data_IF_148948490273
#
_entry.id   IF_148948490273
#
_cell.length_a   1.000
_cell.length_b   1.000
_cell.length_c   1.000
_cell.angle_alpha   90.00
_cell.angle_beta   90.00
_cell.angle_gamma   90.00
#
_symmetry.space_group_name_H-M   'P 1'
#
loop_
_entity.id
_entity.type
_entity.pdbx_description
1 polymer ?
#
# COMPACT_ATOMS: atom_id res chain seq x y z
N UNK A 1 -19.07 -5.45 3.78
CA UNK A 1 -18.94 -3.45 3.78
C UNK A 1 -17.13 -4.10 3.16
N UNK A 2 -17.45 -2.46 2.47
CA UNK A 2 -15.92 -2.70 1.60
C UNK A 2 -14.99 -2.01 2.24
N UNK A 3 -14.23 -3.03 2.44
CA UNK A 3 -12.87 -2.24 3.22
C UNK A 3 -12.32 -1.56 1.69
N UNK A 4 -12.21 0.02 2.30
CA UNK A 4 -11.93 0.93 1.67
C UNK A 4 -10.22 1.10 1.78
N UNK A 5 -9.47 0.54 0.79
CA UNK A 5 -8.44 0.65 0.59
C UNK A 5 -7.60 2.06 -0.13
N UNK A 6 -7.29 2.90 0.82
CA UNK A 6 -6.69 3.88 0.70
C UNK A 6 -5.60 4.00 -0.65
N UNK A 7 -5.30 4.63 -1.24
CA UNK A 7 -3.82 4.37 -1.96
C UNK A 7 -2.79 4.97 -1.42
N UNK A 8 -2.48 5.48 -0.27
CA UNK A 8 -1.65 6.76 0.72
C UNK A 8 -0.73 6.16 1.03
N UNK A 9 -0.54 4.46 1.32
CA UNK A 9 0.82 4.16 1.66
C UNK A 9 0.34 4.24 3.38
N UNK A 10 -0.45 4.36 3.80
CA UNK A 10 -0.78 4.68 5.53
C UNK A 10 -2.30 3.51 6.33
N UNK A 11 -2.97 3.85 5.37
CA UNK A 11 -4.48 3.31 5.96
C UNK A 11 -4.17 2.02 5.79
N UNK A 12 -3.63 1.24 5.12
CA UNK A 12 -3.34 -0.43 4.81
C UNK A 12 -2.32 -0.97 6.12
N UNK A 13 -1.80 0.08 6.70
CA UNK A 13 -0.82 -0.37 7.97
C UNK A 13 -1.29 -0.65 9.05
N UNK A 14 -2.01 0.75 9.38
CA UNK A 14 -2.55 1.24 11.15
C UNK A 14 -3.63 1.06 11.60
N UNK A 15 -4.32 -0.05 10.79
CA UNK A 15 -6.16 -0.24 11.02
C UNK A 15 -6.04 -1.85 11.16
N UNK A 16 -4.85 -2.27 10.93
CA UNK A 16 -4.28 -4.10 10.88
C UNK A 16 -3.95 -4.58 11.67
N UNK A 17 -2.35 -4.07 12.36
CA UNK A 17 -1.35 -4.20 13.24
C UNK A 17 -1.10 -2.79 14.10
N UNK A 18 -1.43 -2.70 15.19
CA UNK A 18 -1.17 -1.42 16.04
C UNK A 18 0.39 -1.29 16.13
N UNK A 19 1.22 -2.31 15.74
CA UNK A 19 2.56 -2.31 15.90
C UNK A 19 3.82 -2.05 15.05
N UNK A 20 2.91 -1.87 13.68
CA UNK A 20 3.13 -1.69 12.31
C UNK A 20 2.96 -0.23 11.95
N UNK A 21 4.09 0.56 11.67
CA UNK A 21 4.20 1.86 11.10
C UNK A 21 3.76 1.62 9.75
N UNK A 22 3.45 2.94 8.92
CA UNK A 22 3.49 2.81 7.23
C UNK A 22 5.09 3.90 7.04
N UNK A 23 5.61 3.36 6.34
CA UNK A 23 7.03 3.98 5.74
C UNK A 23 6.35 5.14 5.02
N UNK A 24 7.80 6.20 4.95
CA UNK A 24 7.93 7.50 4.47
C UNK A 24 6.67 7.52 3.44
N UNK A 25 5.67 8.08 3.08
CA UNK A 25 4.76 8.43 2.32
C UNK A 25 5.64 9.29 0.66
N UNK A 26 6.15 10.01 1.19
CA UNK A 26 6.72 10.79 0.36
C UNK A 26 8.29 9.89 -0.42
N UNK A 27 8.69 8.82 -0.21
CA UNK A 27 9.57 7.83 -0.97
C UNK A 27 8.62 6.92 -2.13
N UNK A 28 7.39 6.34 -1.20
CA UNK A 28 6.38 5.58 -1.48
C UNK A 28 5.83 5.98 -2.78
N UNK A 29 5.62 6.96 -2.71
CA UNK A 29 3.97 8.06 -3.39
C UNK A 29 4.86 8.50 -4.81
N UNK A 30 5.80 9.03 -4.49
CA UNK A 30 7.17 9.91 -5.18
C UNK A 30 6.48 9.25 -7.02
N UNK A 31 6.59 10.29 -8.06
CA UNK A 31 6.85 9.87 -9.22
C UNK A 31 7.59 8.70 -9.26
N UNK A 32 7.23 7.61 -10.31
CA UNK A 32 8.18 6.77 -10.20
C UNK A 32 8.59 5.69 -8.82
N UNK A 33 7.78 6.36 -8.07
CA UNK A 33 8.38 5.50 -6.78
C UNK A 33 7.64 4.23 -6.58
N UNK A 34 7.59 3.86 -5.65
CA UNK A 34 7.80 2.31 -5.13
C UNK A 34 6.45 1.56 -5.89
N UNK A 35 5.42 2.94 -5.15
CA UNK A 35 3.69 2.47 -5.43
C UNK A 35 3.43 2.41 -6.90
N UNK A 36 4.19 3.48 -7.92
CA UNK A 36 3.87 3.61 -9.10
C UNK A 36 3.70 2.05 -9.93
N UNK A 37 2.91 2.22 -10.35
CA UNK A 37 2.38 0.63 -11.24
C UNK A 37 4.02 0.64 -12.43
N UNK A 38 4.24 -0.61 -12.46
CA UNK A 38 5.19 -1.14 -13.64
C UNK A 38 5.01 -2.26 -14.35
N UNK A 39 4.90 -2.75 -15.48
CA UNK A 39 4.69 -3.86 -15.95
C UNK A 39 5.20 -4.92 -15.41
N UNK A 40 6.88 -4.62 -14.87
CA UNK A 40 7.25 -5.93 -13.84
C UNK A 40 7.02 -6.05 -13.17
N UNK A 41 6.18 -7.16 -12.09
CA UNK A 41 5.95 -6.91 -11.09
C UNK A 41 6.52 -6.43 -9.91
N UNK A 42 6.96 -5.72 -9.11
CA UNK A 42 7.92 -5.27 -7.72
C UNK A 42 6.94 -5.37 -6.51
N UNK A 43 8.33 -5.33 -5.48
CA UNK A 43 7.89 -6.18 -3.90
C UNK A 43 8.27 -4.96 -3.64
N UNK A 44 7.16 -4.39 -2.50
CA UNK A 44 7.00 -3.07 -1.91
C UNK A 44 6.94 -3.20 -0.48
N UNK A 45 8.02 -2.64 0.22
CA UNK A 45 7.99 -2.34 1.47
C UNK A 45 7.09 -1.29 1.87
N UNK A 46 5.64 -1.61 2.92
CA UNK A 46 4.69 -0.56 3.02
C UNK A 46 4.38 0.10 3.98
N UNK A 47 5.71 -1.05 5.75
CA UNK A 47 5.22 -0.94 7.01
C UNK A 47 6.58 -1.16 7.24
N UNK A 48 6.84 -0.81 8.41
CA UNK A 48 7.81 -1.87 9.69
C UNK A 48 7.31 -1.70 10.83
N UNK A 49 7.70 -2.80 11.60
CA UNK A 49 7.49 -2.75 13.42
C UNK A 49 8.12 -1.55 14.01
N UNK A 50 7.63 -1.22 14.75
CA UNK A 50 8.39 0.24 15.69
C UNK A 50 9.52 -0.31 16.60
N UNK A 51 9.36 -1.60 17.35
CA UNK A 51 10.30 -2.22 18.10
C UNK A 51 10.08 -3.40 18.81
N UNK A 52 11.06 -4.29 19.56
CA UNK A 52 11.47 -5.66 19.40
C UNK A 52 11.24 -6.41 19.69
N UNK A 53 9.52 -7.15 19.07
CA UNK A 53 8.81 -8.26 19.28
C UNK A 53 9.06 -9.17 18.17
N UNK A 54 9.16 -10.88 18.00
CA UNK A 54 9.27 -11.05 17.02
C UNK A 54 8.29 -10.99 15.91
N UNK A 55 7.93 -10.20 15.27
CA UNK A 55 7.27 -10.16 14.25
C UNK A 55 7.56 -10.19 12.72
N UNK A 56 7.09 -10.03 11.98
CA UNK A 56 7.70 -9.97 10.77
C UNK A 56 8.17 -8.76 10.67
N UNK A 57 9.55 -8.36 10.23
CA UNK A 57 10.22 -7.11 10.26
C UNK A 57 9.54 -6.06 9.39
N UNK A 58 8.82 -6.24 8.24
CA UNK A 58 8.32 -5.35 7.63
C UNK A 58 7.18 -5.95 6.68
N UNK A 59 6.28 -5.13 6.35
CA UNK A 59 5.02 -5.38 5.35
C UNK A 59 5.67 -5.23 3.87
N UNK A 60 5.32 -6.22 3.38
CA UNK A 60 5.62 -5.94 1.95
C UNK A 60 4.36 -6.42 1.30
N UNK A 61 3.75 -5.53 0.06
CA UNK A 61 2.87 -5.87 -0.74
C UNK A 61 3.78 -6.54 -1.91
N UNK A 62 2.95 -7.20 -3.29
CA UNK A 62 3.46 -7.28 -4.51
C UNK A 62 2.48 -6.18 -5.59
N UNK A 63 3.04 -5.83 -6.32
CA UNK A 63 2.44 -4.62 -7.16
C UNK A 63 2.73 -5.02 -8.60
N UNK A 64 1.70 -5.13 -9.39
CA UNK A 64 1.85 -5.43 -10.88
C UNK A 64 0.65 -5.13 -11.68
N UNK A 65 1.01 -4.25 -13.31
CA UNK A 65 0.26 -4.28 -13.78
C UNK A 65 0.08 -4.89 -15.13
N UNK A 66 -1.34 -5.33 -15.20
CA UNK A 66 -1.89 -6.57 -16.18
C UNK A 66 -3.29 -5.45 -16.96
N UNK A 67 -2.40 -4.93 -18.19
CA UNK A 67 -3.06 -4.12 -19.13
C UNK A 67 -3.35 -3.01 -18.15
N UNK A 68 -4.48 -2.68 -17.81
CA UNK A 68 -5.19 -1.28 -17.40
C UNK A 68 -5.67 -1.20 -15.95
N UNK A 69 -5.45 -2.81 -15.26
CA UNK A 69 -5.18 -3.23 -14.28
C UNK A 69 -4.02 -3.08 -12.94
N UNK A 70 -3.82 -2.35 -11.76
CA UNK A 70 -2.98 -2.42 -11.01
C UNK A 70 -3.61 -3.41 -10.10
N UNK A 71 -2.66 -4.72 -9.96
CA UNK A 71 -2.86 -5.65 -8.63
C UNK A 71 -1.95 -5.40 -7.39
N UNK A 72 -2.37 -5.67 -5.94
CA UNK A 72 -1.40 -5.58 -5.45
C UNK A 72 -1.96 -6.79 -4.36
N UNK A 73 -1.04 -7.87 -4.63
CA UNK A 73 -1.04 -9.60 -3.87
C UNK A 73 -0.07 -9.06 -2.74
N UNK A 74 -0.41 -10.30 -2.28
CA UNK A 74 0.42 -10.83 -1.06
C UNK A 74 0.23 -9.65 0.42
N UNK A 75 -0.95 -9.27 -0.30
CA UNK A 75 -1.74 -8.13 0.81
C UNK A 75 -1.97 -8.71 1.90
N UNK A 76 -1.57 -9.81 2.69
CA UNK A 76 -2.25 -10.69 3.62
C UNK A 76 -2.43 -9.88 5.14
N UNK A 77 -3.58 -9.52 5.42
CA UNK A 77 -4.43 -9.14 6.61
C UNK A 77 -5.47 -10.17 6.71
N UNK A 78 -5.58 -10.09 8.20
CA UNK A 78 -6.92 -11.08 8.69
C UNK A 78 -7.81 -9.66 8.46
N UNK A 79 -9.03 -9.77 8.07
CA UNK A 79 -10.40 -9.42 8.15
C UNK A 79 -10.77 -8.98 9.37
N UNK A 80 -11.33 -8.48 10.10
CA UNK A 80 -11.96 -8.35 12.02
C UNK A 80 -13.02 -9.05 11.24
N UNK A 81 -13.73 -9.20 10.24
CA UNK A 81 -14.82 -9.64 10.04
C UNK A 81 -15.25 -11.39 9.05
N UNK A 82 -14.40 -11.71 8.58
CA UNK A 82 -14.07 -12.99 7.66
C UNK A 82 -13.34 -13.63 6.45
N UNK A 83 -12.02 -13.46 6.94
CA UNK A 83 -11.29 -13.28 5.06
C UNK A 83 -10.03 -12.74 4.82
N UNK A 84 -8.76 -13.17 4.76
CA UNK A 84 -7.39 -12.79 4.32
C UNK A 84 -7.83 -12.21 2.90
N UNK A 85 -7.32 -11.09 2.69
CA UNK A 85 -7.06 -9.69 1.77
C UNK A 85 -6.15 -10.34 0.44
N UNK A 86 -6.16 -11.14 0.14
CA UNK A 86 -5.13 -11.72 -0.64
C UNK A 86 -4.82 -11.30 -1.95
N UNK A 87 -5.80 -10.44 -2.51
CA UNK A 87 -5.65 -9.60 -3.77
C UNK A 87 -6.27 -8.57 -3.70
N UNK A 88 -6.08 -7.32 -4.11
CA UNK A 88 -7.16 -6.09 -4.38
C UNK A 88 -6.52 -5.52 -5.80
N UNK A 89 -7.56 -5.34 -6.88
CA UNK A 89 -7.16 -4.57 -7.84
C UNK A 89 -7.87 -3.44 -8.08
N UNK A 90 -7.48 -2.63 -9.08
CA UNK A 90 -7.32 -1.20 -9.28
C UNK A 90 -7.30 -0.87 -10.29
N UNK A 91 -8.03 0.03 -10.77
CA UNK A 91 -7.97 1.11 -12.37
C UNK A 91 -7.14 1.42 -12.31
N UNK A 92 -6.17 1.90 -13.05
CA UNK A 92 -5.19 2.20 -13.60
C UNK A 92 -5.31 3.32 -13.57
N UNK A 93 -5.50 4.30 -14.29
CA UNK A 93 -6.52 5.49 -14.02
C UNK A 93 -6.62 6.18 -12.99
N UNK A 94 -7.59 5.04 -11.54
CA UNK A 94 -8.14 5.65 -10.58
C UNK A 94 -7.01 5.81 -9.69
N UNK A 95 -6.10 4.62 -9.30
CA UNK A 95 -4.62 4.63 -8.98
C UNK A 95 -3.76 5.56 -9.35
N UNK A 96 -3.76 5.66 -10.49
CA UNK A 96 -2.81 6.81 -10.66
C UNK A 96 -2.90 8.16 -9.94
N UNK A 97 -4.31 8.44 -10.27
CA UNK A 97 -4.67 9.42 -9.68
C UNK A 97 -4.70 9.93 -8.17
N UNK A 98 -4.89 8.56 -7.36
CA UNK A 98 -4.63 8.45 -6.14
C UNK A 98 -3.53 8.94 -5.68
N UNK A 99 -2.44 8.06 -6.33
CA UNK A 99 -1.22 8.49 -5.92
C UNK A 99 -0.72 9.99 -6.18
N UNK A 100 -0.95 10.46 -6.86
CA UNK A 100 -0.66 11.93 -7.34
C UNK A 100 -1.26 12.72 -6.71
N UNK A 101 -2.69 12.15 -6.28
CA UNK A 101 -3.66 13.26 -4.93
C UNK A 101 -2.84 13.32 -3.61
N UNK A 102 -2.49 11.74 -3.20
CA UNK A 102 -1.52 11.79 -2.22
C UNK A 102 -0.60 12.52 -1.81
N UNK A 103 0.10 12.10 -2.90
CA UNK A 103 1.49 12.97 -2.91
C UNK A 103 1.83 13.99 -2.67
N UNK A 104 0.79 15.06 -3.61
CA UNK A 104 0.38 16.54 -3.50
C UNK A 104 -0.11 16.82 -2.28
N UNK A 105 -1.06 16.24 -1.53
CA UNK A 105 -1.39 16.53 -0.27
C UNK A 105 -0.44 16.13 0.77
N UNK A 106 0.82 15.00 0.76
CA UNK A 106 1.94 15.26 1.30
C UNK A 106 2.50 16.31 1.04
N UNK A 107 2.88 16.89 -0.32
CA UNK A 107 3.70 18.12 -0.38
C UNK A 107 3.42 19.59 0.26
N UNK A 108 1.67 19.51 0.40
CA UNK A 108 1.03 20.61 0.64
C UNK A 108 1.19 20.52 2.74
N UNK A 109 1.93 20.03 3.27
CA UNK A 109 1.90 19.60 4.79
C UNK A 109 3.07 20.76 5.01
N UNK A 110 2.63 21.76 5.79
CA UNK A 110 3.26 22.60 6.44
C UNK A 110 4.82 21.92 7.52
#
# INVERSE_FOLDING_TARGET
MHTYLFVDGLDVVARSDSRMAGLDPGQLLRPGGPLYPADMPCKVDVAAEEQPEPGPDRLTIRISLRGETVIWSDVMYPDPVDGVIEEVHFRLRQYLGEVERAYAALQSRP
#
